data_IF_743656581728
#
_entry.id   IF_743656581728
#
_cell.length_a   1.000
_cell.length_b   1.000
_cell.length_c   1.000
_cell.angle_alpha   90.00
_cell.angle_beta   90.00
_cell.angle_gamma   90.00
#
_symmetry.space_group_name_H-M   'P 1'
#
loop_
_entity.id
_entity.type
_entity.pdbx_description
1 polymer ?
#
# COMPACT_ATOMS: atom_id res chain seq x y z
N UNK A 1 -11.59 4.11 41.95
CA UNK A 1 -11.29 3.18 41.67
C UNK A 1 -11.58 2.63 40.50
N UNK A 2 -10.81 2.97 39.61
CA UNK A 2 -10.80 3.61 37.70
C UNK A 2 -9.73 2.65 37.56
N UNK A 3 -9.64 1.04 38.28
CA UNK A 3 -8.12 0.84 37.08
C UNK A 3 -7.53 -0.65 36.85
N UNK A 4 -9.59 -1.83 37.14
CA UNK A 4 -9.36 -2.81 37.15
C UNK A 4 -10.08 -3.27 35.51
N UNK A 5 -10.14 -2.23 34.65
CA UNK A 5 -10.64 -3.32 33.13
C UNK A 5 -9.75 -2.68 32.33
N UNK A 6 -8.98 -2.21 32.11
CA UNK A 6 -7.79 -1.59 31.32
C UNK A 6 -6.21 -2.81 31.14
N UNK A 7 -6.46 -3.12 32.18
CA UNK A 7 -5.16 -4.19 31.67
C UNK A 7 -5.56 -5.59 31.15
N UNK A 8 -6.81 -5.83 31.96
CA UNK A 8 -7.81 -7.35 30.54
C UNK A 8 -7.68 -6.83 28.98
N UNK A 9 -8.75 -5.78 29.07
CA UNK A 9 -8.39 -5.10 27.22
C UNK A 9 -7.60 -4.91 26.75
N UNK A 10 -6.46 -4.50 27.49
CA UNK A 10 -5.23 -4.55 26.31
C UNK A 10 -4.41 -5.50 26.68
N UNK A 11 -4.74 -6.90 27.72
CA UNK A 11 -4.04 -8.57 27.01
C UNK A 11 -5.23 -9.09 26.04
N UNK A 12 -5.81 -8.18 25.70
CA UNK A 12 -6.98 -8.70 24.32
C UNK A 12 -6.55 -8.38 23.12
N UNK A 13 -6.28 -6.89 23.18
CA UNK A 13 -5.75 -6.31 22.23
C UNK A 13 -4.45 -6.35 21.80
N UNK A 14 -3.54 -6.50 22.36
CA UNK A 14 -2.20 -6.91 22.02
C UNK A 14 -1.67 -7.58 21.39
N UNK A 15 -2.30 -9.13 21.33
CA UNK A 15 -2.13 -9.76 20.54
C UNK A 15 -2.60 -9.94 18.96
N UNK A 16 -4.09 -9.39 18.43
CA UNK A 16 -4.20 -8.71 17.33
C UNK A 16 -3.40 -7.34 16.77
N UNK A 17 -2.64 -6.46 17.83
CA UNK A 17 -2.48 -5.21 17.45
C UNK A 17 -0.92 -5.96 16.91
N UNK A 18 -0.67 -6.87 17.61
CA UNK A 18 1.25 -7.13 17.18
C UNK A 18 0.96 -8.25 15.83
N UNK A 19 0.56 -8.81 15.83
CA UNK A 19 -0.37 -9.59 14.69
C UNK A 19 -0.44 -8.68 13.03
N UNK A 20 -0.90 -7.37 13.58
CA UNK A 20 -1.38 -7.15 12.38
C UNK A 20 0.05 -5.80 12.25
N UNK A 21 0.85 -5.70 13.39
CA UNK A 21 2.24 -4.76 13.03
C UNK A 21 3.08 -5.53 12.64
N UNK A 22 2.94 -7.09 13.18
CA UNK A 22 3.89 -8.25 12.52
C UNK A 22 3.91 -8.38 11.28
N UNK A 23 2.55 -8.29 10.37
CA UNK A 23 2.24 -8.20 8.94
C UNK A 23 2.18 -7.06 8.22
N UNK A 24 2.38 -5.95 9.10
CA UNK A 24 2.98 -4.95 8.44
C UNK A 24 4.34 -4.65 8.43
N UNK A 25 5.13 -5.47 9.17
CA UNK A 25 6.21 -5.20 9.18
C UNK A 25 7.19 -5.99 8.05
N UNK A 26 6.25 -7.61 7.64
CA UNK A 26 6.83 -8.47 7.04
C UNK A 26 6.34 -8.08 5.52
N UNK A 27 5.54 -6.79 5.29
CA UNK A 27 4.90 -6.27 4.04
C UNK A 27 5.96 -6.35 3.32
N UNK A 28 6.17 -6.94 1.83
CA UNK A 28 7.64 -7.25 1.42
C UNK A 28 7.66 -5.97 0.10
N UNK A 29 6.26 -4.84 0.26
CA UNK A 29 6.94 -3.73 -0.44
C UNK A 29 7.23 -2.43 0.50
N UNK A 30 7.29 -3.05 1.73
CA UNK A 30 7.82 -1.44 2.33
C UNK A 30 9.08 -0.81 1.72
N UNK A 31 8.87 0.47 1.31
CA UNK A 31 9.86 1.51 0.75
C UNK A 31 9.59 1.05 -0.77
N UNK A 32 8.56 -0.01 -1.49
CA UNK A 32 8.38 0.11 -2.83
C UNK A 32 8.49 1.47 -3.32
N UNK A 33 8.64 1.83 -4.60
CA UNK A 33 7.93 3.02 -5.68
C UNK A 33 7.40 3.13 -6.39
N UNK A 34 6.56 3.27 -6.34
CA UNK A 34 4.99 3.37 -7.86
C UNK A 34 5.93 4.60 -8.72
N UNK A 35 6.45 4.42 -9.86
CA UNK A 35 6.25 5.51 -10.94
C UNK A 35 5.83 5.13 -12.43
N UNK A 36 5.15 6.22 -12.92
CA UNK A 36 4.67 6.15 -14.25
C UNK A 36 5.71 6.74 -15.09
N UNK A 37 6.49 6.04 -15.85
CA UNK A 37 7.59 6.45 -16.61
C UNK A 37 7.19 6.12 -18.53
N UNK A 38 6.89 7.37 -19.14
CA UNK A 38 7.22 6.82 -20.59
C UNK A 38 5.49 5.74 -20.75
N UNK A 39 4.75 5.98 -20.55
CA UNK A 39 2.97 5.16 -20.82
C UNK A 39 3.18 3.85 -20.10
N UNK A 40 3.57 3.56 -19.28
CA UNK A 40 3.85 2.69 -18.13
C UNK A 40 4.02 2.43 -16.87
N UNK A 41 3.70 1.85 -15.89
CA UNK A 41 4.12 1.65 -14.78
C UNK A 41 4.59 1.15 -14.36
N UNK A 42 5.96 1.38 -13.28
CA UNK A 42 6.84 0.44 -12.81
C UNK A 42 6.96 0.77 -11.56
N UNK A 43 7.40 -0.32 -11.11
CA UNK A 43 7.41 -0.95 -9.48
C UNK A 43 8.67 -0.65 -9.09
N UNK A 44 9.55 0.21 -8.55
CA UNK A 44 11.22 -0.12 -8.17
C UNK A 44 10.74 -0.52 -6.46
N UNK A 45 11.96 -1.75 -6.25
CA UNK A 45 11.65 -2.07 -4.60
C UNK A 45 13.40 -2.22 -4.42
N UNK A 46 13.76 -1.33 -3.68
CA UNK A 46 15.71 -1.58 -3.53
C UNK A 46 16.18 -1.24 -5.15
N UNK A 47 17.54 -2.47 -5.65
CA UNK A 47 17.80 -2.33 -7.32
C UNK A 47 16.59 -2.75 -8.34
N UNK A 48 15.27 -3.33 -7.51
CA UNK A 48 14.78 -4.34 -8.87
C UNK A 48 13.46 -3.46 -9.10
N UNK A 49 13.99 -3.09 -10.22
CA UNK A 49 12.69 -2.16 -11.32
C UNK A 49 12.26 -3.11 -11.93
N UNK A 50 10.52 -3.43 -12.13
CA UNK A 50 9.74 -3.89 -12.64
C UNK A 50 9.05 -3.21 -13.52
N UNK A 51 8.39 -3.41 -14.81
CA UNK A 51 7.51 -2.75 -15.42
C UNK A 51 5.45 -3.76 -15.17
N UNK A 52 5.13 -3.13 -14.31
CA UNK A 52 4.08 -4.08 -13.90
C UNK A 52 2.33 -3.08 -14.83
N UNK A 53 1.57 -3.47 -14.92
CA UNK A 53 -0.15 -3.31 -15.24
C UNK A 53 -1.01 -3.21 -13.82
N UNK A 54 -1.44 -1.91 -13.70
CA UNK A 54 -2.85 -1.95 -12.90
C UNK A 54 -3.67 -2.65 -13.06
N UNK A 55 -4.12 -3.26 -12.16
CA UNK A 55 -5.78 -3.92 -12.23
C UNK A 55 -6.57 -2.98 -12.26
N UNK A 56 -7.95 -3.29 -12.51
CA UNK A 56 -8.88 -2.40 -12.24
C UNK A 56 -9.65 -2.46 -11.15
N UNK A 57 -9.22 -3.49 -10.32
CA UNK A 57 -9.11 -3.78 -8.63
C UNK A 57 -8.32 -2.42 -7.94
N UNK A 58 -7.82 -1.06 -8.44
CA UNK A 58 -7.31 -0.36 -7.42
C UNK A 58 -8.51 0.58 -7.32
N UNK A 59 -8.27 0.84 -6.25
CA UNK A 59 -9.36 1.85 -5.15
C UNK A 59 -8.76 3.02 -4.74
N UNK A 60 -9.06 4.05 -5.34
CA UNK A 60 -8.99 5.53 -4.92
C UNK A 60 -10.23 6.24 -3.41
N UNK A 61 -9.66 6.09 -2.33
CA UNK A 61 -10.17 6.72 -1.17
C UNK A 61 -9.08 7.95 -0.59
N UNK A 62 -10.21 8.85 0.10
CA UNK A 62 -9.88 10.33 0.42
C UNK A 62 -8.07 10.02 1.19
N UNK A 63 -8.25 9.17 2.12
CA UNK A 63 -7.25 9.08 3.28
C UNK A 63 -6.28 7.46 2.99
N UNK A 64 -6.65 6.63 1.87
CA UNK A 64 -5.55 5.86 0.99
C UNK A 64 -6.03 5.30 -0.16
N UNK A 65 -4.72 4.85 -0.71
CA UNK A 65 -4.93 4.52 -2.04
C UNK A 65 -4.34 2.72 -2.22
N UNK A 66 -5.48 2.33 -2.38
CA UNK A 66 -5.10 0.65 -2.96
C UNK A 66 -4.28 0.46 -4.23
N UNK A 67 -3.56 -0.23 -4.57
CA UNK A 67 -2.99 -0.29 -6.00
C UNK A 67 -2.91 -1.63 -5.93
N UNK A 68 -3.47 -2.14 -6.99
CA UNK A 68 -3.29 -3.61 -7.19
C UNK A 68 -2.44 -4.10 -8.85
N UNK A 69 -1.70 -4.59 -9.04
CA UNK A 69 -0.84 -4.63 -9.63
C UNK A 69 -0.75 -6.30 -10.83
N UNK A 70 -0.37 -6.81 -11.90
CA UNK A 70 0.57 -7.67 -12.09
C UNK A 70 1.80 -7.05 -12.41
N UNK A 71 2.90 -7.93 -12.59
CA UNK A 71 3.92 -7.45 -13.26
C UNK A 71 4.07 -8.26 -14.62
N UNK A 72 4.86 -7.99 -15.17
CA UNK A 72 5.25 -8.39 -16.34
C UNK A 72 6.85 -9.02 -16.26
N UNK A 73 7.19 -9.70 -17.29
CA UNK A 73 6.27 -10.90 -17.91
C UNK A 73 6.12 -12.04 -16.95
N UNK A 74 6.40 -12.13 -15.59
CA UNK A 74 6.11 -13.24 -14.85
C UNK A 74 4.94 -13.17 -14.32
N UNK A 75 4.00 -12.41 -14.37
CA UNK A 75 2.69 -12.41 -14.06
C UNK A 75 2.29 -12.70 -12.49
N UNK A 76 3.15 -12.13 -11.86
CA UNK A 76 2.78 -12.15 -10.19
C UNK A 76 2.00 -11.00 -9.86
N UNK A 77 1.36 -11.32 -8.94
CA UNK A 77 0.23 -10.11 -8.52
C UNK A 77 0.89 -9.79 -7.22
N UNK A 78 0.86 -8.23 -7.57
CA UNK A 78 1.01 -7.32 -6.58
C UNK A 78 0.48 -6.93 -5.60
N UNK A 79 0.03 -5.98 -4.60
CA UNK A 79 -0.20 -4.92 -4.28
C UNK A 79 0.25 -4.26 -2.88
N UNK A 80 -0.31 -2.63 -2.78
CA UNK A 80 0.07 -2.09 -1.72
C UNK A 80 -1.03 -0.87 -1.14
N UNK A 81 -0.77 -0.53 -0.44
CA UNK A 81 -1.84 0.63 0.19
C UNK A 81 -0.86 1.91 0.43
N UNK A 82 -1.18 2.44 -0.36
CA UNK A 82 -0.46 3.95 0.27
C UNK A 82 -1.14 4.68 0.65
N UNK A 83 -0.65 5.22 2.31
CA UNK A 83 -1.44 6.18 3.13
C UNK A 83 -1.38 7.39 2.96
N UNK A 84 -2.06 8.51 3.47
CA UNK A 84 -1.82 9.72 2.86
C UNK A 84 -0.99 10.68 3.14
N UNK A 85 0.41 10.01 4.53
CA UNK A 85 1.28 10.26 4.90
C UNK A 85 2.66 9.45 3.84
N UNK A 86 2.25 8.26 2.76
CA UNK A 86 3.71 8.02 2.24
C UNK A 86 4.00 8.47 1.32
N UNK A 87 3.41 9.55 1.00
CA UNK A 87 4.36 10.15 -0.30
C UNK A 87 4.05 11.54 -0.27
N UNK A 88 4.32 12.90 -0.86
CA UNK A 88 3.86 14.20 -0.84
C UNK A 88 2.76 14.41 -1.68
N UNK A 89 1.60 15.27 -0.69
CA UNK A 89 0.40 15.79 -1.49
C UNK A 89 -0.01 15.62 -2.76
N UNK A 90 1.27 16.42 -3.24
CA UNK A 90 0.95 16.90 -5.18
C UNK A 90 1.03 15.23 -5.74
N UNK A 91 1.80 14.53 -5.32
CA UNK A 91 2.20 13.08 -5.67
C UNK A 91 1.13 12.22 -5.78
N UNK A 92 0.71 12.24 -4.91
CA UNK A 92 -0.23 11.52 -4.83
C UNK A 92 -2.05 12.21 -5.28
N UNK A 93 -2.23 13.71 -5.40
CA UNK A 93 -3.24 13.85 -6.21
C UNK A 93 -2.72 13.81 -7.85
N UNK A 94 -1.83 13.86 -8.63
CA UNK A 94 -1.70 13.06 -9.92
C UNK A 94 -1.45 11.57 -9.77
N UNK A 95 -1.16 10.87 -8.67
CA UNK A 95 -1.25 9.36 -8.85
C UNK A 95 -3.19 8.80 -9.17
N UNK A 96 -3.94 10.03 -8.16
CA UNK A 96 -5.10 9.21 -8.16
C UNK A 96 -6.24 10.24 -9.63
N UNK A 97 -5.57 11.25 -10.19
CA UNK A 97 -5.71 11.65 -11.48
C UNK A 97 -5.39 10.99 -12.13
N UNK A 98 -4.61 9.91 -12.61
CA UNK A 98 -4.20 8.87 -13.50
C UNK A 98 -4.76 7.69 -13.17
N UNK A 99 -5.58 7.69 -12.38
CA UNK A 99 -6.28 6.43 -11.58
C UNK A 99 -7.44 6.52 -12.26
N UNK A 100 -8.04 7.69 -12.01
CA UNK A 100 -9.06 8.47 -12.48
C UNK A 100 -9.76 8.15 -14.28
N UNK A 101 -8.46 8.37 -14.72
CA UNK A 101 -8.11 7.99 -16.13
C UNK A 101 -7.88 6.51 -16.97
N UNK A 102 -7.50 5.41 -15.98
CA UNK A 102 -7.45 4.07 -16.53
C UNK A 102 -8.55 3.29 -15.82
N UNK A 103 -9.64 3.99 -15.07
CA UNK A 103 -10.44 3.37 -14.68
C UNK A 103 -11.56 3.06 -15.71
#
# INVERSE_FOLDING_TARGET
>A
MYARGYPVLALILLPPVSFILWRLRCEPMAGAVVCWRCGSWTVEHGAINRAVRLCSNSTCLPWVIYLAWRELPAGRRGSVWLFVDSAPPRQLRCLRARLSLQG
#
